data_IF_261024929587
#
_entry.id   IF_261024929587
#
_cell.length_a   1.000
_cell.length_b   1.000
_cell.length_c   1.000
_cell.angle_alpha   90.00
_cell.angle_beta   90.00
_cell.angle_gamma   90.00
#
_symmetry.space_group_name_H-M   'P 1'
#
loop_
_entity.id
_entity.type
_entity.pdbx_description
1 polymer ?
#
# COMPACT_ATOMS: atom_id res chain seq x y z
N UNK A 1 -58.91 -24.04 -8.52
CA UNK A 1 -58.50 -23.55 -9.89
C UNK A 1 -57.53 -22.26 -9.60
N UNK A 2 -57.80 -21.34 -8.46
CA UNK A 2 -57.44 -19.81 -7.82
C UNK A 2 -55.59 -20.07 -7.72
N UNK A 3 -55.71 -21.22 -7.17
CA UNK A 3 -54.16 -21.97 -6.73
C UNK A 3 -53.21 -21.52 -7.79
N UNK A 4 -53.34 -22.07 -9.09
CA UNK A 4 -52.56 -22.77 -9.66
C UNK A 4 -52.35 -21.47 -10.69
N UNK A 5 -52.98 -20.39 -10.71
CA UNK A 5 -52.97 -19.58 -11.70
C UNK A 5 -52.20 -18.62 -11.22
N UNK A 6 -52.33 -18.52 -9.52
CA UNK A 6 -51.12 -17.38 -8.43
C UNK A 6 -49.50 -18.16 -8.94
N UNK A 7 -49.06 -19.37 -8.24
CA UNK A 7 -47.98 -19.66 -9.00
C UNK A 7 -47.40 -19.58 -10.11
N UNK A 8 -48.08 -19.39 -11.41
CA UNK A 8 -47.81 -19.47 -12.38
C UNK A 8 -47.46 -18.27 -12.55
N UNK A 9 -47.72 -16.85 -12.20
CA UNK A 9 -47.72 -15.56 -12.19
C UNK A 9 -46.36 -15.33 -11.22
N UNK A 10 -46.45 -15.95 -9.84
CA UNK A 10 -44.84 -15.54 -9.35
C UNK A 10 -43.86 -16.31 -10.00
N UNK A 11 -43.83 -17.93 -10.28
CA UNK A 11 -43.16 -18.44 -11.22
C UNK A 11 -42.26 -17.32 -12.77
N UNK A 12 -43.57 -16.65 -13.54
CA UNK A 12 -43.02 -15.49 -13.93
C UNK A 12 -42.80 -14.40 -13.39
N UNK A 13 -42.89 -13.90 -12.23
CA UNK A 13 -41.73 -12.86 -11.83
C UNK A 13 -40.80 -12.80 -11.28
N UNK A 14 -40.41 -13.96 -10.65
CA UNK A 14 -39.22 -14.61 -10.51
C UNK A 14 -38.46 -14.58 -11.42
N UNK A 15 -38.62 -15.20 -12.83
CA UNK A 15 -37.89 -15.63 -14.03
C UNK A 15 -37.42 -14.00 -14.75
N UNK A 16 -38.29 -13.29 -14.49
CA UNK A 16 -37.95 -11.94 -14.98
C UNK A 16 -37.28 -11.46 -14.01
N UNK A 17 -37.02 -11.60 -12.81
CA UNK A 17 -35.91 -10.69 -11.80
C UNK A 17 -34.85 -11.31 -12.03
N UNK A 18 -35.05 -12.72 -12.24
CA UNK A 18 -33.98 -13.47 -12.68
C UNK A 18 -32.71 -13.09 -14.13
N UNK A 19 -33.75 -12.67 -14.64
CA UNK A 19 -33.07 -12.65 -16.43
C UNK A 19 -33.15 -10.79 -15.80
N UNK A 20 -33.19 -10.04 -15.59
CA UNK A 20 -32.88 -8.55 -14.99
C UNK A 20 -31.81 -8.30 -14.60
N UNK A 21 -31.59 -9.62 -13.35
CA UNK A 21 -30.28 -9.91 -12.61
C UNK A 21 -28.89 -10.18 -13.27
N UNK A 22 -29.75 -11.21 -14.33
CA UNK A 22 -28.38 -11.24 -15.38
C UNK A 22 -28.03 -10.69 -16.10
N UNK A 23 -29.20 -9.55 -16.57
CA UNK A 23 -28.41 -8.57 -17.55
C UNK A 23 -27.51 -7.53 -16.71
N UNK A 24 -27.53 -7.53 -15.39
CA UNK A 24 -26.35 -6.55 -14.86
C UNK A 24 -25.28 -7.14 -14.60
N UNK A 25 -25.21 -8.56 -14.90
CA UNK A 25 -24.27 -9.69 -14.39
C UNK A 25 -23.13 -9.50 -15.57
N UNK A 26 -23.58 -8.64 -16.99
CA UNK A 26 -22.54 -8.81 -18.26
C UNK A 26 -21.57 -7.57 -18.60
N UNK A 27 -21.71 -6.99 -17.58
CA UNK A 27 -20.58 -5.62 -18.17
C UNK A 27 -19.40 -6.18 -17.71
N UNK A 28 -19.14 -7.01 -18.60
CA UNK A 28 -17.46 -6.94 -19.05
C UNK A 28 -17.08 -5.54 -19.09
N UNK A 29 -16.95 -4.94 -17.66
CA UNK A 29 -16.27 -3.74 -17.77
C UNK A 29 -14.65 -3.70 -18.44
N UNK A 30 -14.42 -2.95 -19.80
CA UNK A 30 -13.41 -3.13 -20.47
C UNK A 30 -12.34 -2.40 -19.08
N UNK A 31 -11.55 -3.12 -18.61
CA UNK A 31 -10.59 -3.28 -17.83
C UNK A 31 -9.82 -1.68 -17.96
N UNK A 32 -9.84 -0.80 -17.47
CA UNK A 32 -9.49 0.91 -17.73
C UNK A 32 -8.14 0.37 -17.46
N UNK A 33 -7.16 1.40 -18.57
CA UNK A 33 -6.12 0.96 -18.54
C UNK A 33 -4.89 1.20 -17.25
N UNK A 34 -4.44 -0.20 -16.30
CA UNK A 34 -4.16 -0.32 -14.84
C UNK A 34 -2.72 0.81 -14.99
N UNK A 35 -2.22 1.71 -13.86
CA UNK A 35 -1.43 2.02 -13.49
C UNK A 35 -0.43 1.13 -13.21
N UNK A 36 0.36 1.07 -14.03
CA UNK A 36 1.87 0.62 -13.57
C UNK A 36 3.13 1.37 -12.99
N UNK A 37 3.98 0.96 -11.99
CA UNK A 37 4.96 1.70 -11.73
C UNK A 37 6.13 0.56 -11.92
N UNK A 38 7.18 0.86 -12.62
CA UNK A 38 8.36 0.52 -12.98
C UNK A 38 9.45 0.57 -11.98
N UNK A 39 9.93 0.21 -10.91
CA UNK A 39 11.29 0.07 -10.45
C UNK A 39 12.14 -0.09 -11.07
N UNK A 40 13.48 0.28 -11.46
CA UNK A 40 14.68 0.24 -11.72
C UNK A 40 15.78 1.11 -11.14
N UNK A 41 16.63 -0.30 -10.55
CA UNK A 41 17.30 -0.31 -9.41
C UNK A 41 18.73 0.24 -10.28
N UNK A 42 19.83 1.35 -10.27
CA UNK A 42 21.05 2.00 -10.45
C UNK A 42 21.95 1.95 -9.75
N UNK A 43 23.07 2.68 -9.51
CA UNK A 43 24.01 2.55 -8.47
C UNK A 43 23.31 3.25 -6.73
N UNK A 44 22.18 3.46 -6.90
CA UNK A 44 21.46 4.04 -5.48
C UNK A 44 21.50 2.57 -4.56
N UNK A 45 21.17 2.77 -3.27
CA UNK A 45 20.96 1.79 -2.35
C UNK A 45 19.50 1.87 -2.01
N UNK A 46 18.82 0.44 -1.66
CA UNK A 46 17.40 0.34 -1.20
C UNK A 46 16.66 1.19 -2.09
N UNK A 47 16.80 1.27 -3.54
CA UNK A 47 15.35 2.24 -3.93
C UNK A 47 13.68 0.86 -3.09
N UNK A 48 12.41 2.25 -3.07
CA UNK A 48 11.60 1.58 -2.30
C UNK A 48 10.72 2.67 -3.05
N UNK A 49 9.07 2.18 -2.82
CA UNK A 49 8.09 3.06 -2.81
C UNK A 49 7.65 2.92 -1.61
N UNK A 50 6.99 4.09 -1.49
CA UNK A 50 6.31 4.65 0.24
C UNK A 50 4.92 5.60 0.38
N UNK A 51 4.61 4.38 0.89
CA UNK A 51 3.12 4.80 0.78
C UNK A 51 2.58 5.50 2.36
N UNK A 52 1.65 6.90 2.65
CA UNK A 52 1.60 7.04 3.63
C UNK A 52 0.16 6.66 3.92
N UNK A 53 -0.22 5.84 4.84
CA UNK A 53 -1.22 5.30 5.81
C UNK A 53 -2.18 6.55 6.55
N UNK A 54 -2.18 7.57 6.10
CA UNK A 54 -3.03 8.99 6.59
C UNK A 54 -4.13 8.47 7.43
N UNK A 55 -4.21 8.71 8.97
CA UNK A 55 -5.40 8.29 9.59
C UNK A 55 -6.63 9.01 9.39
N UNK A 56 -6.56 10.37 8.41
CA UNK A 56 -8.02 11.25 7.69
C UNK A 56 -8.62 10.40 6.52
N UNK A 57 -7.30 9.39 6.44
CA UNK A 57 -8.70 8.32 5.09
C UNK A 57 -8.72 6.57 5.72
N UNK A 58 -7.40 6.32 6.55
CA UNK A 58 -7.84 4.91 7.39
C UNK A 58 -7.77 5.12 8.81
N UNK A 59 -8.13 6.00 9.17
CA UNK A 59 -9.03 6.29 11.02
C UNK A 59 -10.10 5.43 11.26
N UNK A 60 -10.55 4.86 10.09
CA UNK A 60 -11.85 4.23 10.40
C UNK A 60 -12.52 3.59 9.12
N UNK A 61 -13.19 2.43 9.50
CA UNK A 61 -13.17 1.72 8.43
C UNK A 61 -12.98 0.20 8.09
N UNK A 62 -11.50 -0.14 9.06
CA UNK A 62 -10.39 -1.16 8.85
C UNK A 62 -11.23 -2.25 9.62
N UNK A 63 -10.46 -3.63 9.60
CA UNK A 63 -9.25 -3.74 9.08
C UNK A 63 -9.03 -3.66 7.51
N UNK A 64 -8.13 -2.96 6.66
CA UNK A 64 -8.06 -2.50 5.41
C UNK A 64 -7.20 -3.75 5.05
N UNK A 65 -7.22 -3.87 3.65
CA UNK A 65 -6.22 -4.93 3.01
C UNK A 65 -6.22 -4.69 1.70
N UNK A 66 -4.61 -4.41 1.54
CA UNK A 66 -3.89 -3.83 0.47
C UNK A 66 -3.81 -5.42 -0.59
N UNK A 67 -4.12 -4.51 -2.02
CA UNK A 67 -4.00 -6.03 -2.77
C UNK A 67 -2.98 -4.89 -4.17
N UNK A 68 -1.92 -5.34 -4.69
CA UNK A 68 -1.38 -5.18 -5.69
C UNK A 68 -0.40 -6.15 -6.52
N UNK A 69 -0.30 -6.33 -7.32
CA UNK A 69 0.59 -7.42 -8.11
C UNK A 69 2.08 -6.73 -8.36
N UNK A 70 3.27 -7.95 -8.52
CA UNK A 70 4.02 -7.27 -8.83
C UNK A 70 4.68 -8.50 -9.54
N UNK A 71 5.82 -7.84 -10.54
CA UNK A 71 6.34 -8.67 -11.33
C UNK A 71 7.88 -8.42 -11.08
N UNK A 72 8.99 -9.46 -10.84
CA UNK A 72 10.26 -9.15 -10.64
C UNK A 72 10.91 -9.94 -11.58
N UNK A 73 11.56 -8.95 -13.16
CA UNK A 73 12.20 -9.56 -14.32
C UNK A 73 13.11 -9.62 -13.85
N UNK A 74 13.80 -8.59 -12.93
CA UNK A 74 15.73 -9.37 -13.07
C UNK A 74 16.03 -9.29 -11.35
N UNK A 75 16.30 -9.57 -10.83
CA UNK A 75 17.03 -9.89 -9.38
C UNK A 75 18.52 -9.81 -8.96
N UNK A 76 19.58 -9.31 -8.72
CA UNK A 76 20.61 -9.82 -8.75
C UNK A 76 21.03 -9.23 -7.03
N UNK A 77 21.57 -9.55 -5.76
CA UNK A 77 22.23 -9.46 -4.95
C UNK A 77 23.07 -8.60 -4.75
N UNK A 78 23.67 -7.69 -4.23
CA UNK A 78 24.27 -6.68 -3.59
C UNK A 78 24.94 -7.00 -2.82
N UNK A 79 24.51 -7.43 -1.46
CA UNK A 79 24.64 -8.19 -0.31
C UNK A 79 24.29 -9.37 0.15
N UNK A 80 24.68 -10.01 1.08
CA UNK A 80 23.59 -11.44 1.13
C UNK A 80 22.38 -11.45 1.96
N UNK A 81 22.14 -10.43 2.12
CA UNK A 81 20.51 -10.25 3.19
C UNK A 81 20.14 -9.57 1.82
N UNK A 82 20.13 -9.23 0.52
CA UNK A 82 19.53 -8.39 -0.16
C UNK A 82 18.33 -9.13 -0.74
N UNK A 83 16.88 -8.37 -1.19
CA UNK A 83 15.82 -9.11 -1.57
C UNK A 83 14.97 -8.04 -1.82
N UNK A 84 13.98 -8.35 -2.66
CA UNK A 84 12.55 -7.65 -2.78
C UNK A 84 11.53 -7.30 -1.23
N UNK A 85 11.16 -6.67 -1.01
CA UNK A 85 10.35 -6.43 0.66
C UNK A 85 9.32 -5.63 0.25
N UNK A 86 8.47 -6.07 1.32
CA UNK A 86 7.35 -5.10 1.86
C UNK A 86 6.90 -5.97 2.99
N UNK A 87 7.05 -4.52 3.83
CA UNK A 87 6.90 -4.19 5.51
C UNK A 87 5.79 -2.64 5.58
N UNK A 88 5.44 -2.81 7.00
CA UNK A 88 4.22 -2.22 7.12
C UNK A 88 5.13 -1.62 8.34
N UNK A 89 4.47 -0.01 8.93
CA UNK A 89 4.70 0.22 10.38
C UNK A 89 3.40 1.21 10.21
N UNK A 90 2.52 0.79 10.91
CA UNK A 90 1.49 1.35 11.74
C UNK A 90 0.84 0.83 13.03
N UNK A 91 1.86 1.02 13.83
CA UNK A 91 1.51 0.72 15.18
C UNK A 91 0.86 -0.73 15.71
N UNK A 92 0.48 -1.54 15.48
CA UNK A 92 0.28 -2.98 15.85
C UNK A 92 1.43 -3.72 16.85
N UNK A 93 2.45 -3.20 16.45
CA UNK A 93 3.31 -3.23 17.73
C UNK A 93 3.85 -2.43 18.46
N UNK A 94 4.19 -1.80 19.69
CA UNK A 94 5.19 -0.57 20.00
C UNK A 94 6.06 -0.99 20.41
N UNK A 95 6.57 -2.49 20.00
CA UNK A 95 7.91 -2.72 20.51
C UNK A 95 8.89 -3.09 19.31
N UNK A 96 8.10 -3.00 17.74
CA UNK A 96 8.36 -3.02 16.70
C UNK A 96 8.03 -2.47 15.92
N UNK A 97 8.70 -1.30 15.44
CA UNK A 97 8.08 0.17 14.29
C UNK A 97 7.90 -0.12 13.11
N UNK A 98 8.96 -1.72 12.54
CA UNK A 98 8.60 -1.69 11.21
C UNK A 98 8.60 -3.59 11.37
N UNK A 99 7.02 -4.10 10.46
CA UNK A 99 6.67 -5.16 10.40
C UNK A 99 6.81 -5.88 8.66
N UNK A 100 8.16 -6.51 8.86
CA UNK A 100 8.33 -6.81 7.43
C UNK A 100 7.14 -8.22 7.24
N UNK A 101 6.39 -8.25 6.08
CA UNK A 101 5.78 -8.93 5.63
C UNK A 101 6.09 -10.05 4.88
N UNK A 102 7.13 -9.77 3.74
CA UNK A 102 7.34 -11.31 2.85
C UNK A 102 8.49 -10.32 1.91
N UNK A 103 9.48 -11.34 1.86
CA UNK A 103 10.47 -11.05 1.00
C UNK A 103 10.69 -11.88 -0.14
N UNK A 104 11.32 -11.35 -1.49
CA UNK A 104 11.34 -12.57 -2.73
C UNK A 104 12.80 -12.17 -3.31
N UNK A 105 13.56 -13.33 -3.04
CA UNK A 105 14.94 -13.32 -3.33
C UNK A 105 15.06 -13.82 -5.24
N UNK A 106 14.17 -13.90 -5.69
CA UNK A 106 14.45 -14.09 -7.17
C UNK A 106 13.64 -13.61 -8.43
N UNK A 107 13.58 -13.79 -9.79
CA UNK A 107 12.55 -13.09 -10.20
C UNK A 107 11.23 -14.38 -10.38
N UNK A 108 10.12 -13.47 -10.84
CA UNK A 108 9.35 -14.27 -11.11
C UNK A 108 8.87 -14.87 -12.25
N UNK A 109 7.94 -15.78 -12.39
CA UNK A 109 7.46 -16.56 -13.48
C UNK A 109 6.02 -15.78 -13.97
N UNK A 110 5.72 -14.42 -14.53
CA UNK A 110 5.00 -13.26 -15.38
C UNK A 110 4.33 -12.51 -13.03
N UNK A 111 3.53 -12.23 -13.66
CA UNK A 111 2.76 -11.08 -12.37
C UNK A 111 1.92 -12.51 -11.34
N UNK A 112 2.76 -12.37 -10.04
CA UNK A 112 2.02 -12.78 -8.71
C UNK A 112 1.57 -11.38 -7.94
N UNK A 113 0.49 -11.67 -6.96
CA UNK A 113 0.03 -11.10 -6.43
C UNK A 113 0.75 -10.90 -4.63
N UNK A 114 1.46 -9.84 -4.68
CA UNK A 114 1.55 -9.15 -2.93
C UNK A 114 1.43 -9.27 -2.28
N UNK A 115 1.64 -10.57 -1.45
CA UNK A 115 1.07 -11.49 -0.03
C UNK A 115 2.44 -11.68 0.91
N UNK A 116 1.75 -11.41 2.52
CA UNK A 116 2.44 -12.07 3.10
C UNK A 116 3.56 -13.51 3.11
N UNK A 117 4.46 -13.48 4.01
CA UNK A 117 5.11 -15.16 4.08
C UNK A 117 4.42 -16.42 3.85
N UNK A 118 2.90 -15.99 4.39
CA UNK A 118 2.25 -17.26 4.62
C UNK A 118 0.58 -16.99 3.42
N UNK A 119 0.81 -16.08 2.15
CA UNK A 119 0.80 -16.14 1.12
C UNK A 119 -0.80 -15.28 1.36
N UNK A 120 -1.48 -14.51 2.35
CA UNK A 120 -2.41 -13.67 2.67
C UNK A 120 -1.99 -12.41 2.31
N UNK A 121 -3.22 -11.66 1.98
CA UNK A 121 -2.85 -10.54 1.74
C UNK A 121 -2.43 -9.26 2.77
N UNK A 122 -1.95 -8.49 3.06
CA UNK A 122 -1.11 -7.61 3.71
C UNK A 122 -2.65 -6.77 3.79
N UNK A 123 -2.87 -6.67 5.51
CA UNK A 123 -3.40 -5.74 5.94
C UNK A 123 -3.24 -4.78 7.05
N UNK A 124 -3.80 -4.30 7.58
CA UNK A 124 -3.29 -3.33 8.58
C UNK A 124 -4.88 -2.83 9.55
N UNK A 125 -5.00 -2.13 10.49
CA UNK A 125 -6.09 -1.82 11.25
C UNK A 125 -6.16 0.11 11.31
N UNK A 126 -7.03 0.35 11.72
CA UNK A 126 -7.55 1.76 11.83
C UNK A 126 -6.20 2.38 12.18
N UNK A 127 -5.88 3.28 11.47
CA UNK A 127 -4.25 4.44 11.62
C UNK A 127 -5.09 5.69 12.49
N UNK A 128 -4.26 5.63 13.52
CA UNK A 128 -4.71 7.12 14.40
C UNK A 128 -3.30 7.36 14.96
N UNK A 129 -2.64 7.15 15.89
CA UNK A 129 -1.01 7.48 16.01
C UNK A 129 0.16 6.14 15.84
N UNK A 130 1.27 6.50 14.62
CA UNK A 130 1.85 5.15 14.83
C UNK A 130 3.29 6.20 15.06
N UNK A 131 4.38 5.49 16.22
CA UNK A 131 5.53 5.94 16.50
C UNK A 131 6.67 5.61 15.20
N UNK A 132 7.03 6.24 14.73
CA UNK A 132 7.80 7.15 13.29
C UNK A 132 8.68 7.44 13.76
N UNK A 133 9.97 7.29 13.75
CA UNK A 133 11.45 7.84 13.83
C UNK A 133 11.50 8.68 15.30
N UNK A 134 11.00 8.21 16.10
CA UNK A 134 10.83 8.86 17.39
C UNK A 134 9.34 9.83 17.41
N UNK A 135 8.59 10.04 16.87
CA UNK A 135 7.65 10.76 16.73
C UNK A 135 6.03 10.31 16.71
N UNK A 136 5.39 10.78 17.60
CA UNK A 136 4.02 9.66 17.07
C UNK A 136 3.18 10.61 15.83
N UNK A 137 3.48 10.12 14.46
CA UNK A 137 3.14 10.39 13.60
C UNK A 137 1.17 10.21 13.22
N UNK A 138 0.09 10.84 12.05
CA UNK A 138 -0.97 10.74 12.13
C UNK A 138 -0.90 9.54 10.68
N UNK A 139 -0.40 8.70 10.80
CA UNK A 139 0.07 8.03 9.70
C UNK A 139 0.79 6.61 9.87
N UNK A 140 0.46 5.53 9.50
CA UNK A 140 1.42 4.28 8.91
C UNK A 140 2.59 4.55 7.83
N UNK A 141 2.86 4.22 7.72
CA UNK A 141 3.91 3.39 6.14
C UNK A 141 3.79 2.29 5.52
N UNK A 142 3.11 2.06 4.57
CA UNK A 142 3.51 0.60 3.77
C UNK A 142 4.51 1.43 2.79
N UNK A 143 5.81 0.05 2.92
CA UNK A 143 6.80 0.40 1.76
C UNK A 143 7.31 -1.02 1.60
N UNK A 144 7.30 -0.89 -0.30
CA UNK A 144 7.79 -1.81 -0.88
C UNK A 144 9.05 -1.67 -2.12
N UNK A 145 9.65 -2.84 -1.99
CA UNK A 145 10.81 -1.88 -3.01
C UNK A 145 11.86 -3.25 -2.90
N UNK A 146 12.65 -2.77 -3.12
CA UNK A 146 14.68 -3.25 -3.58
C UNK A 146 15.32 -3.07 -2.41
N UNK A 147 16.11 -4.07 -2.19
CA UNK A 147 17.13 -4.16 -0.25
C UNK A 147 18.19 -4.46 -0.74
N UNK A 148 19.43 -3.82 -0.78
CA UNK A 148 20.64 -4.32 -1.31
C UNK A 148 20.54 -5.56 -2.55
N UNK A 149 20.39 -5.26 -3.42
CA UNK A 149 20.22 -6.10 -4.54
C UNK A 149 19.61 -4.33 -6.32
N UNK A 150 20.20 -5.45 -7.06
CA UNK A 150 20.49 -4.69 -8.51
C UNK A 150 18.72 -5.23 -9.24
N UNK A 151 17.73 -4.55 -9.36
CA UNK A 151 16.60 -5.30 -9.88
C UNK A 151 15.94 -4.42 -11.24
N UNK A 152 14.69 -4.97 -11.81
CA UNK A 152 13.54 -4.30 -12.14
C UNK A 152 12.29 -5.21 -11.58
N UNK A 153 11.44 -4.26 -11.05
CA UNK A 153 9.97 -4.75 -10.34
C UNK A 153 9.23 -3.39 -10.92
N UNK A 154 8.10 -4.40 -11.02
CA UNK A 154 6.84 -3.95 -11.60
C UNK A 154 5.55 -4.15 -10.52
N UNK A 155 5.19 -3.11 -10.66
CA UNK A 155 4.00 -3.19 -9.24
C UNK A 155 2.90 -2.41 -10.54
N UNK A 156 1.25 -2.99 -10.44
CA UNK A 156 0.06 -2.72 -10.72
C UNK A 156 -1.10 -3.12 -9.90
N UNK A 157 -2.14 -2.73 -10.30
CA UNK A 157 -3.42 -3.17 -9.33
C UNK A 157 -3.30 -2.72 -8.07
N UNK A 158 -2.65 -1.86 -8.05
CA UNK A 158 -2.38 -1.33 -6.52
C UNK A 158 -3.88 -0.63 -6.00
N UNK A 159 -4.52 -1.57 -4.74
CA UNK A 159 -5.72 -1.16 -4.46
C UNK A 159 -6.33 -0.89 -3.13
N UNK A 160 -6.43 -0.37 -1.91
CA UNK A 160 -6.65 -0.52 -0.57
C UNK A 160 -8.06 -0.57 -0.68
N UNK A 161 -8.45 -1.46 0.30
CA UNK A 161 -10.14 -1.87 0.35
C UNK A 161 -10.42 -1.35 1.83
N UNK A 162 -11.61 -1.80 2.13
CA UNK A 162 -12.11 -1.22 3.79
C UNK A 162 -12.26 -2.80 3.92
N UNK A 163 -13.16 -2.91 5.16
CA UNK A 163 -14.22 -4.47 5.61
C UNK A 163 -14.82 -4.72 4.62
N UNK A 164 -15.49 -3.86 4.05
CA UNK A 164 -16.54 -4.01 3.73
C UNK A 164 -16.26 -4.79 2.32
N UNK A 165 -14.65 -4.87 1.41
CA UNK A 165 -14.47 -4.90 0.54
C UNK A 165 -14.37 -4.00 -0.57
N UNK A 166 -14.44 -2.51 -0.18
CA UNK A 166 -15.20 -1.36 -0.92
C UNK A 166 -13.67 -0.93 -0.63
N UNK A 167 -13.06 -0.53 -2.40
CA UNK A 167 -12.03 0.08 -2.69
C UNK A 167 -11.97 2.18 -1.77
N UNK A 168 -11.31 2.61 -1.22
CA UNK A 168 -10.75 3.62 -0.48
C UNK A 168 -9.61 4.35 -0.88
N UNK A 169 -8.85 3.63 -1.81
CA UNK A 169 -7.42 4.24 -2.35
C UNK A 169 -7.27 3.28 -3.32
N UNK A 170 -7.27 3.25 -5.39
CA UNK A 170 -6.14 2.75 -5.85
C UNK A 170 -5.14 3.91 -6.73
N UNK A 171 -4.30 3.49 -7.40
CA UNK A 171 -3.43 3.74 -8.47
C UNK A 171 -4.17 4.39 -9.80
N UNK A 172 -4.90 3.50 -10.03
CA UNK A 172 -5.81 3.98 -11.15
C UNK A 172 -6.74 5.79 -10.87
N UNK A 173 -7.40 5.63 -9.84
CA UNK A 173 -8.46 6.79 -9.63
C UNK A 173 -7.72 7.79 -8.96
N UNK A 174 -6.15 7.77 -8.25
CA UNK A 174 -5.28 8.48 -8.60
C UNK A 174 -4.87 9.32 -9.66
N UNK A 175 -5.65 10.63 -9.42
CA UNK A 175 -5.22 11.69 -10.24
C UNK A 175 -3.90 12.37 -10.41
N UNK A 176 -3.01 12.40 -9.04
CA UNK A 176 -1.71 12.57 -9.22
C UNK A 176 -0.50 12.14 -9.68
N UNK A 177 -1.03 10.82 -9.65
CA UNK A 177 -0.16 9.72 -10.53
C UNK A 177 -0.15 9.57 -12.05
N UNK A 178 0.45 10.79 -12.94
CA UNK A 178 0.41 11.01 -14.36
C UNK A 178 1.45 10.07 -14.95
N UNK A 179 1.27 9.46 -16.05
CA UNK A 179 1.84 8.63 -16.62
C UNK A 179 2.77 9.39 -17.39
N UNK A 180 3.90 8.62 -17.65
CA UNK A 180 5.07 8.97 -18.05
C UNK A 180 6.28 9.91 -17.33
N UNK A 181 5.74 10.26 -15.94
CA UNK A 181 6.78 10.47 -15.16
C UNK A 181 7.18 9.48 -14.47
N UNK A 182 8.26 10.27 -13.57
CA UNK A 182 8.73 9.52 -12.37
C UNK A 182 8.02 9.63 -11.36
N UNK A 183 7.74 8.77 -10.48
CA UNK A 183 7.35 9.46 -8.87
C UNK A 183 8.15 10.25 -8.02
N UNK A 184 8.60 10.44 -8.37
CA UNK A 184 9.50 11.74 -7.21
C UNK A 184 9.62 12.97 -7.87
N UNK A 185 9.03 13.10 -9.35
CA UNK A 185 8.75 14.54 -9.68
C UNK A 185 6.91 14.82 -9.34
N UNK A 186 6.41 14.11 -8.91
CA UNK A 186 5.07 14.42 -8.62
C UNK A 186 4.85 15.27 -7.32
N UNK A 187 3.90 16.16 -7.59
CA UNK A 187 3.44 16.56 -6.18
C UNK A 187 2.67 15.80 -5.61
N UNK A 188 2.60 15.15 -5.31
CA UNK A 188 1.95 14.21 -4.56
C UNK A 188 2.03 14.03 -2.68
N UNK A 189 0.89 13.67 -1.91
CA UNK A 189 1.07 13.18 -0.48
C UNK A 189 0.66 11.57 -0.44
N UNK A 190 0.61 10.98 -1.47
CA UNK A 190 -0.01 9.70 -1.43
C UNK A 190 1.02 8.50 -1.71
N UNK A 191 2.06 9.06 -2.27
CA UNK A 191 2.91 7.79 -2.77
C UNK A 191 4.30 8.74 -2.76
N UNK A 192 5.50 7.74 -2.40
CA UNK A 192 7.12 8.71 -3.03
C UNK A 192 8.17 6.93 -3.39
N UNK A 193 8.22 7.95 -4.12
CA UNK A 193 9.81 6.98 -4.41
C UNK A 193 10.91 7.45 -3.67
N UNK A 194 11.53 6.36 -3.26
CA UNK A 194 12.68 7.14 -2.02
C UNK A 194 13.95 5.76 -1.71
N UNK A 195 14.98 6.64 -2.01
CA UNK A 195 16.31 5.33 -1.98
C UNK A 195 17.47 6.09 -1.04
N UNK A 196 18.38 5.43 -1.05
CA UNK A 196 19.81 6.19 -0.38
C UNK A 196 20.91 6.04 -1.01
N UNK A 197 21.82 7.02 -1.50
CA UNK A 197 22.61 6.86 -2.45
C UNK A 197 22.60 8.38 -3.28
N UNK A 198 22.97 8.23 -4.55
CA UNK A 198 22.99 9.18 -5.49
C UNK A 198 21.59 9.37 -6.16
N UNK A 199 20.43 9.38 -5.71
CA UNK A 199 19.09 9.19 -6.77
C UNK A 199 19.49 8.99 -8.03
N UNK A 200 19.99 7.51 -8.34
CA UNK A 200 19.83 7.21 -10.27
C UNK A 200 18.55 6.22 -9.88
N UNK A 201 17.99 5.72 -9.37
CA UNK A 201 16.94 4.70 -9.19
C UNK A 201 15.66 5.44 -10.18
N UNK A 202 15.02 4.72 -10.55
CA UNK A 202 13.83 5.29 -11.17
C UNK A 202 12.29 4.56 -10.78
N UNK A 203 11.90 5.30 -10.71
CA UNK A 203 10.33 4.92 -10.59
C UNK A 203 8.77 5.02 -11.74
N UNK A 204 9.47 4.47 -13.09
CA UNK A 204 8.12 5.12 -14.11
C UNK A 204 7.04 4.93 -14.03
N UNK A 205 5.77 5.48 -14.15
CA UNK A 205 4.45 5.39 -14.11
C UNK A 205 4.12 5.29 -15.45
N UNK A 206 3.66 4.12 -15.83
CA UNK A 206 2.91 3.47 -17.49
C UNK A 206 1.44 3.23 -17.15
N UNK A 207 1.04 3.10 -18.24
CA UNK A 207 0.01 2.35 -18.50
C UNK A 207 0.02 0.65 -18.76
N UNK A 208 -0.32 0.05 -18.08
CA UNK A 208 -0.81 -1.82 -18.48
C UNK A 208 -1.78 -2.00 -19.18
N UNK A 209 -1.65 -2.61 -20.24
CA UNK A 209 -2.78 -3.24 -20.84
C UNK A 209 -3.96 -4.26 -20.11
N UNK A 210 -3.42 -4.70 -19.23
CA UNK A 210 -4.23 -5.48 -18.38
C UNK A 210 -4.51 -7.39 -18.76
N UNK A 211 -3.30 -7.19 -19.58
CA UNK A 211 -3.80 -8.27 -20.47
C UNK A 211 -3.25 -9.80 -19.87
N UNK A 212 -2.59 -9.89 -18.87
CA UNK A 212 -2.15 -11.05 -17.76
C UNK A 212 -2.88 -11.05 -16.25
N UNK A 213 -3.78 -12.34 -16.13
CA UNK A 213 -3.96 -12.33 -14.98
C UNK A 213 -3.03 -12.92 -13.85
N UNK A 214 -3.04 -12.76 -12.61
CA UNK A 214 -1.74 -12.89 -11.92
C UNK A 214 -1.69 -14.78 -11.40
N UNK A 215 -0.59 -15.04 -11.75
CA UNK A 215 -0.48 -16.73 -11.21
C UNK A 215 -1.12 -16.90 -10.24
N UNK A 216 -1.70 -17.92 -9.95
CA UNK A 216 -2.50 -17.70 -7.92
C UNK A 216 -1.31 -19.62 -7.69
N UNK A 217 -0.29 -19.68 -8.54
CA UNK A 217 0.58 -20.48 -7.65
C UNK A 217 1.63 -19.69 -7.35
N UNK A 218 2.05 -20.59 -5.70
CA UNK A 218 2.77 -19.83 -4.91
C UNK A 218 4.27 -20.62 -5.97
N UNK A 219 5.19 -20.29 -5.65
CA UNK A 219 6.32 -20.12 -5.82
C UNK A 219 6.79 -21.63 -6.22
N UNK A 220 7.01 -22.55 -6.42
CA UNK A 220 7.21 -24.01 -6.27
C UNK A 220 8.14 -24.61 -5.96
N UNK A 221 9.44 -24.25 -6.35
CA UNK A 221 10.89 -24.29 -5.96
C UNK A 221 10.98 -23.74 -4.77
N UNK A 222 11.85 -23.95 -3.55
CA UNK A 222 12.75 -23.20 -2.39
C UNK A 222 13.77 -22.74 -2.92
N UNK A 223 14.52 -21.49 -2.26
CA UNK A 223 15.40 -20.75 -3.08
C UNK A 223 16.32 -22.10 -3.21
N UNK A 224 16.72 -21.85 -4.34
CA UNK A 224 17.75 -21.89 -4.57
C UNK A 224 19.39 -20.50 -4.89
N UNK A 225 19.98 -20.72 -3.76
CA UNK A 225 21.19 -19.94 -3.96
C UNK A 225 21.81 -19.62 -4.65
N UNK A 226 21.59 -18.61 -5.98
CA UNK A 226 22.74 -18.60 -6.62
C UNK A 226 24.05 -17.89 -5.67
N UNK A 227 25.75 -18.54 -6.04
CA UNK A 227 26.75 -18.40 -5.39
C UNK A 227 26.46 -17.19 -5.39
N UNK A 228 26.78 -16.24 -4.58
CA UNK A 228 27.32 -14.52 -3.77
C UNK A 228 28.81 -15.05 -4.43
N UNK A 229 29.52 -14.35 -5.38
CA UNK A 229 30.87 -13.96 -5.66
C UNK A 229 31.40 -12.93 -4.85
N UNK A 230 31.64 -13.35 -3.49
CA UNK A 230 31.88 -12.23 -2.88
C UNK A 230 33.32 -11.64 -3.02
N UNK A 231 34.13 -10.66 -3.31
CA UNK A 231 35.15 -9.89 -3.52
C UNK A 231 35.74 -10.45 -2.64
N UNK A 232 36.60 -11.52 -2.28
CA UNK A 232 37.85 -11.88 -1.53
C UNK A 232 38.61 -10.57 -0.76
N UNK A 233 38.41 -10.13 0.24
CA UNK A 233 39.95 -9.03 0.69
C UNK A 233 41.53 -9.51 1.09
N UNK A 234 41.37 -10.73 -0.11
CA UNK A 234 43.24 -10.85 0.53
C UNK A 234 43.90 -11.21 -0.82
N UNK A 235 44.11 -10.22 -1.58
CA UNK A 235 45.35 -9.86 -1.94
C UNK A 235 45.77 -8.83 -2.27
N UNK A 236 47.19 -8.65 -1.69
CA UNK A 236 48.23 -7.12 -1.98
C UNK A 236 48.61 -7.05 -2.85
N UNK A 237 48.93 -6.02 -3.15
CA UNK A 237 49.28 -5.59 -4.87
C UNK A 237 50.71 -6.05 -4.97
N UNK A 238 51.08 -7.03 -6.29
CA UNK A 238 52.06 -7.49 -6.69
C UNK A 238 52.92 -6.13 -6.82
N UNK A 239 54.08 -6.58 -6.54
CA UNK A 239 55.56 -5.33 -6.68
C UNK A 239 56.88 -6.40 -7.22
N UNK A 240 57.25 -6.03 -8.48
CA UNK A 240 58.13 -6.59 -9.25
C UNK A 240 58.97 -6.09 -8.91
N UNK A 241 59.95 -7.36 -8.13
CA UNK A 241 61.00 -7.26 -8.02
C UNK A 241 62.49 -6.41 -9.06
N UNK A 242 63.47 -6.48 -8.74
CA UNK A 242 64.51 -6.81 -9.51
C UNK A 242 65.68 -7.25 -7.93
N UNK A 243 66.83 -8.08 -8.41
CA UNK A 243 67.73 -9.02 -7.65
C UNK A 243 68.66 -8.61 -7.19
N UNK A 244 69.43 -9.03 -6.36
CA UNK A 244 70.23 -8.76 -4.86
C UNK A 244 71.41 -8.54 -5.92
N UNK A 245 72.05 -7.65 -4.55
CA UNK A 245 73.71 -7.41 -4.44
C UNK A 245 73.66 -7.84 -2.46
N UNK A 246 75.36 -8.20 -2.19
CA UNK A 246 75.48 -8.59 -1.18
C UNK A 246 76.51 -7.56 -0.34
N UNK A 247 75.92 -7.52 1.49
CA UNK A 247 77.26 -7.59 2.12
C UNK A 247 76.86 -7.99 3.69
N UNK A 248 78.16 -8.03 4.55
CA UNK A 248 78.19 -8.66 5.50
C UNK A 248 77.99 -7.55 6.50
N UNK A 249 77.89 -7.87 7.97
CA UNK A 249 78.76 -7.98 9.13
C UNK A 249 78.16 -7.51 10.35
N UNK A 250 77.46 -8.25 11.75
CA UNK A 250 77.95 -7.85 12.77
C UNK A 250 76.98 -8.10 13.68
N UNK A 251 76.65 -9.18 14.38
CA UNK A 251 75.94 -8.83 16.14
C UNK A 251 76.53 -8.41 17.32
N UNK A 252 76.57 -8.54 18.30
CA UNK A 252 75.28 -8.31 19.26
C UNK A 252 74.58 -7.49 20.31
N UNK A 253 73.86 -7.65 20.84
CA UNK A 253 73.95 -6.85 22.13
C UNK A 253 72.03 -6.89 22.42
N UNK A 254 71.64 -7.56 23.54
CA UNK A 254 71.50 -7.70 24.61
C UNK A 254 70.18 -7.22 25.48
N UNK A 255 69.17 -7.95 26.27
CA UNK A 255 68.37 -7.98 27.12
C UNK A 255 67.77 -6.52 28.17
N UNK A 256 66.26 -6.33 28.53
CA UNK A 256 66.11 -7.25 29.45
C UNK A 256 64.48 -6.42 29.66
N UNK A 257 63.10 -7.37 29.80
CA UNK A 257 62.60 -7.10 31.03
C UNK A 257 61.92 -6.13 31.81
N UNK A 258 60.61 -5.71 31.76
CA UNK A 258 59.72 -5.51 33.16
C UNK A 258 59.12 -3.84 32.69
N UNK A 259 57.96 -3.74 33.10
CA UNK A 259 57.08 -4.32 34.09
C UNK A 259 56.45 -3.02 35.08
N UNK A 260 55.09 -2.74 35.09
CA UNK A 260 54.04 -2.70 35.65
C UNK A 260 53.92 -1.10 35.99
N UNK A 261 52.84 -0.87 36.67
CA UNK A 261 52.38 0.44 37.36
C UNK A 261 52.11 1.79 36.60
N UNK A 262 51.14 2.36 36.54
CA UNK A 262 49.98 2.68 37.50
C UNK A 262 49.64 3.69 37.23
N UNK A 263 48.55 4.86 38.15
CA UNK A 263 48.05 5.94 37.03
C UNK A 263 47.92 7.40 37.25
N UNK A 264 47.69 7.99 36.93
CA UNK A 264 47.32 9.89 37.22
C UNK A 264 46.39 10.45 36.67
N UNK A 265 45.39 10.47 37.56
CA UNK A 265 44.25 12.07 37.74
C UNK A 265 45.38 13.04 37.10
N UNK A 266 44.49 14.06 36.23
CA UNK A 266 44.09 15.30 36.46
C UNK A 266 43.42 16.30 35.64
N UNK A 267 42.40 16.41 35.81
CA UNK A 267 41.29 17.54 36.10
C UNK A 267 41.90 18.56 35.03
N UNK A 268 41.08 19.35 33.89
CA UNK A 268 41.19 20.44 33.98
C UNK A 268 40.38 20.84 32.49
N UNK A 269 38.74 21.47 32.72
CA UNK A 269 38.24 21.96 31.96
C UNK A 269 38.96 23.62 31.77
N UNK A 270 38.91 24.60 30.84
CA UNK A 270 38.12 25.44 30.93
C UNK A 270 37.26 26.13 29.68
N UNK A 271 36.26 26.80 30.23
CA UNK A 271 34.35 27.16 29.74
C UNK A 271 35.12 28.27 29.07
N UNK A 272 33.77 29.03 28.26
CA UNK A 272 34.11 30.55 27.61
C UNK A 272 34.66 30.71 26.09
N UNK A 273 34.14 30.96 25.31
CA UNK A 273 33.34 32.63 25.10
C UNK A 273 32.59 32.53 23.97
N UNK A 274 31.16 33.10 24.16
CA UNK A 274 30.00 33.79 23.18
C UNK A 274 30.59 34.60 21.85
N UNK A 275 29.41 34.91 20.98
CA UNK A 275 29.64 35.96 19.83
C UNK A 275 28.29 35.46 19.05
N UNK A 276 27.50 36.57 19.20
CA UNK A 276 26.36 37.48 18.95
C UNK A 276 26.04 38.52 18.99
N UNK A 277 25.70 39.41 18.39
CA UNK A 277 24.55 39.56 17.39
C UNK A 277 24.66 40.60 16.27
N UNK A 278 23.53 41.25 15.79
CA UNK A 278 23.28 42.55 14.85
C UNK A 278 22.42 42.10 14.03
N UNK A 279 21.68 42.04 13.78
CA UNK A 279 20.35 43.31 13.22
C UNK A 279 19.57 43.07 11.42
N UNK A 280 18.80 42.96 11.43
CA UNK A 280 17.59 43.88 11.12
C UNK A 280 17.65 44.03 9.53
N UNK A 281 16.23 44.50 9.63
CA UNK A 281 14.99 44.86 9.01
C UNK A 281 14.05 44.27 8.18
N UNK A 282 12.78 44.39 8.22
CA UNK A 282 11.42 43.95 7.94
C UNK A 282 10.65 45.24 6.94
N UNK A 283 9.91 44.00 5.76
CA UNK A 283 8.72 44.86 4.88
C UNK A 283 7.87 43.89 5.05
N UNK A 284 6.74 43.72 5.47
CA UNK A 284 5.75 45.45 5.08
C UNK A 284 4.34 44.30 4.50
N UNK A 285 3.25 44.08 5.34
CA UNK A 285 2.23 43.30 5.06
C UNK A 285 1.56 44.06 4.06
N UNK A 286 0.47 42.92 3.04
CA UNK A 286 -0.66 43.08 3.28
C UNK A 286 -2.30 42.52 3.21
N UNK A 287 -3.15 43.54 3.88
CA UNK A 287 -4.20 42.50 4.27
C UNK A 287 -5.36 43.37 2.98
N UNK A 288 -6.03 41.72 2.47
CA UNK A 288 -7.75 41.74 2.38
C UNK A 288 -8.54 40.72 2.06
N UNK A 289 -9.51 39.75 2.63
CA UNK A 289 -10.85 39.20 2.35
C UNK A 289 -11.11 39.09 0.97
N UNK A 290 -11.52 37.53 1.01
CA UNK A 290 -13.12 37.11 0.77
C UNK A 290 -13.62 37.16 -0.61
N UNK A 291 -13.68 35.99 -1.11
CA UNK A 291 -14.29 35.62 -1.94
C UNK A 291 -14.70 33.59 -1.84
N UNK A 292 -16.16 33.10 -1.30
CA UNK A 292 -16.10 32.19 -1.80
C UNK A 292 -17.52 32.29 -2.35
N UNK A 293 -17.85 31.22 -3.33
CA UNK A 293 -17.75 29.54 -3.80
C UNK A 293 -17.91 29.77 -5.83
N UNK A 294 -16.65 28.91 -6.23
CA UNK A 294 -16.78 28.34 -7.71
C UNK A 294 -16.87 26.92 -6.99
N UNK A 295 -17.96 26.32 -7.50
CA UNK A 295 -18.79 25.09 -7.89
C UNK A 295 -17.88 24.47 -8.61
N UNK A 296 -16.88 23.19 -8.05
CA UNK A 296 -16.52 21.77 -8.85
C UNK A 296 -17.40 21.07 -9.19
N UNK A 297 -17.92 20.93 -10.33
CA UNK A 297 -19.32 20.10 -10.47
C UNK A 297 -18.28 18.84 -10.06
N UNK A 298 -19.32 17.53 -10.10
CA UNK A 298 -19.02 16.15 -9.71
C UNK A 298 -18.99 15.83 -11.31
N UNK A 299 -17.46 15.36 -11.23
CA UNK A 299 -17.50 14.40 -12.38
C UNK A 299 -18.44 13.45 -13.10
N UNK A 300 -18.92 13.66 -14.09
CA UNK A 300 -20.14 12.52 -14.66
C UNK A 300 -20.18 11.38 -13.70
N UNK A 301 -18.95 10.33 -13.85
CA UNK A 301 -19.25 9.63 -13.13
C UNK A 301 -19.58 9.12 -11.94
N UNK A 302 -19.19 10.25 -11.22
CA UNK A 302 -19.74 10.47 -9.88
C UNK A 302 -21.28 10.73 -9.41
N UNK A 303 -21.53 11.70 -10.18
CA UNK A 303 -23.07 11.72 -10.44
C UNK A 303 -23.74 11.08 -10.97
N UNK A 304 -23.45 9.89 -11.62
CA UNK A 304 -24.00 8.31 -11.87
C UNK A 304 -23.82 7.08 -10.80
N UNK A 305 -22.68 7.42 -9.98
CA UNK A 305 -22.86 6.46 -8.67
C UNK A 305 -23.67 7.28 -8.25
N UNK A 306 -23.77 8.49 -7.43
CA UNK A 306 -24.88 8.71 -6.08
C UNK A 306 -25.88 8.92 -6.51
N UNK A 307 -26.40 8.87 -8.29
CA UNK A 307 -28.22 8.88 -8.39
C UNK A 307 -27.97 7.45 -8.48
N UNK A 308 -27.74 6.58 -8.69
CA UNK A 308 -27.85 4.76 -8.28
C UNK A 308 -27.77 4.54 -7.39
N UNK A 309 -26.88 4.98 -6.01
CA UNK A 309 -27.18 4.96 -4.43
C UNK A 309 -27.94 5.26 -4.07
N UNK A 310 -28.47 7.19 -4.59
CA UNK A 310 -29.68 7.45 -4.09
C UNK A 310 -31.15 6.52 -4.49
N UNK A 311 -30.94 6.22 -5.48
CA UNK A 311 -32.00 5.25 -5.84
C UNK A 311 -32.52 4.17 -5.01
N UNK A 312 -31.60 3.26 -4.73
CA UNK A 312 -31.60 1.96 -4.23
C UNK A 312 -31.57 2.43 -2.83
N UNK A 313 -30.93 3.41 -1.91
CA UNK A 313 -31.49 3.87 -0.60
C UNK A 313 -33.21 4.27 -0.91
N UNK A 314 -33.47 4.63 -1.52
CA UNK A 314 -34.93 5.74 -1.67
C UNK A 314 -35.61 4.12 -1.58
N UNK A 315 -35.37 3.63 -2.59
CA UNK A 315 -36.69 2.08 -2.98
C UNK A 315 -36.54 1.07 -1.64
N UNK A 316 -35.28 1.26 -1.08
CA UNK A 316 -35.21 -0.23 -0.04
C UNK A 316 -35.94 0.57 1.24
N UNK A 317 -35.41 1.75 1.52
CA UNK A 317 -36.00 2.82 2.63
C UNK A 317 -37.72 2.80 2.66
N UNK A 318 -38.24 2.80 1.79
CA UNK A 318 -39.42 3.04 1.03
C UNK A 318 -40.14 1.38 1.60
N UNK A 319 -39.07 0.56 1.05
CA UNK A 319 -39.80 -1.45 1.03
C UNK A 319 -39.54 -1.36 2.91
N UNK A 320 -38.61 -1.34 2.85
CA UNK A 320 -38.35 -1.41 4.44
C UNK A 320 -39.40 -1.04 5.42
N UNK A 321 -39.74 0.37 5.32
CA UNK A 321 -40.93 1.46 5.83
C UNK A 321 -42.17 0.31 5.42
N UNK A 322 -42.55 0.17 4.33
CA UNK A 322 -43.63 -0.63 4.08
C UNK A 322 -44.23 -1.98 4.81
N UNK A 323 -42.67 -2.80 4.80
CA UNK A 323 -42.82 -3.83 5.43
C UNK A 323 -43.04 -3.75 7.06
N UNK A 324 -42.41 -2.96 7.63
CA UNK A 324 -42.32 -2.71 8.83
C UNK A 324 -43.76 -2.30 9.64
N UNK A 325 -44.38 -1.57 8.40
CA UNK A 325 -45.70 -0.52 8.93
C UNK A 325 -47.00 -2.15 8.46
N UNK A 326 -46.60 -3.18 7.90
CA UNK A 326 -47.52 -4.01 7.35
C UNK A 326 -48.35 -3.94 6.46
N UNK A 327 -48.23 -2.36 6.17
CA UNK A 327 -49.15 -2.08 4.87
C UNK A 327 -48.90 -2.72 3.16
N UNK A 328 -48.20 -3.64 3.24
CA UNK A 328 -48.01 -4.55 2.19
C UNK A 328 -49.22 -5.02 1.43
N UNK A 329 -49.96 -4.47 0.53
CA UNK A 329 -51.31 -5.18 0.37
C UNK A 329 -51.56 -6.56 0.24
N UNK A 330 -50.85 -7.64 0.21
CA UNK A 330 -51.00 -9.17 0.39
C UNK A 330 -50.99 -9.17 2.15
N UNK A 331 -50.71 -8.43 2.98
CA UNK A 331 -50.58 -8.91 4.64
C UNK A 331 -51.92 -8.45 5.18
N UNK A 332 -52.84 -7.89 4.18
CA UNK A 332 -54.38 -7.80 4.71
C UNK A 332 -55.05 -9.15 4.91
N UNK A 333 -55.11 -10.10 6.11
CA UNK A 333 -55.97 -10.85 6.09
C UNK A 333 -57.53 -10.46 6.07
N UNK A 334 -58.02 -10.85 4.78
CA UNK A 334 -59.56 -10.73 4.68
C UNK A 334 -60.06 -11.75 5.40
N UNK A 335 -60.99 -11.42 6.99
CA UNK A 335 -62.40 -11.74 6.68
C UNK A 335 -62.77 -12.41 7.58
N UNK A 336 -62.71 -11.94 9.21
CA UNK A 336 -63.57 -12.68 10.01
C UNK A 336 -64.99 -12.30 9.54
N UNK A 337 -66.54 -13.22 9.17
CA UNK A 337 -67.00 -12.78 8.38
C UNK A 337 -68.50 -12.39 10.40
N UNK A 338 -69.26 -11.65 10.07
CA UNK A 338 -70.20 -11.26 10.26
C UNK A 338 -71.23 -12.00 9.93
N UNK A 339 -71.76 -12.24 10.81
CA UNK A 339 -73.19 -12.97 10.38
C UNK A 339 -74.59 -12.38 10.12
N UNK A 340 -75.43 -12.86 8.84
CA UNK A 340 -76.56 -12.37 8.41
C UNK A 340 -77.49 -12.32 9.24
N UNK A 341 -78.42 -10.68 9.48
CA UNK A 341 -79.54 -10.76 10.16
C UNK A 341 -80.93 -11.42 9.81
N UNK A 342 -81.08 -12.49 10.45
CA UNK A 342 -82.88 -12.85 10.82
C UNK A 342 -83.42 -11.38 10.34
N UNK A 343 -84.18 -11.45 9.15
CA UNK A 343 -85.46 -10.43 8.71
C UNK A 343 -86.76 -10.88 9.65
N UNK A 344 -87.65 -10.22 10.01
CA UNK A 344 -89.31 -10.58 10.49
C UNK A 344 -89.95 -11.56 9.54
N UNK A 345 -90.57 -12.52 9.71
CA UNK A 345 -91.71 -12.80 9.40
C UNK A 345 -92.36 -13.43 10.60
N UNK A 346 -93.44 -12.82 10.63
CA UNK A 346 -94.54 -12.97 11.52
C UNK A 346 -95.55 -13.60 11.69
N UNK A 347 -95.84 -14.61 12.11
CA UNK A 347 -97.67 -15.61 13.01
C UNK A 347 -97.63 -16.15 13.89
#
# INVERSE_FOLDING_TARGET
MARKARLQKWAAVLLLLGMLISCFGGLSASAAAAKEITLTTNSDINPFLRIPLYARTFGSGGPFTVRCEMKIDSFTRTKSDGNIFVNIADGRDSSQMVVWQNTWTRKTDGWIEMTDENGRYITFDNIDKVLISGALEDFGLLQFGVYYGDAVVHFRNFRILNAAGSVVYSWDDDSSLETGNDVRDLSTNTLYGETFGDGSAEYMIEESDGGEAPATTPPTAPPTTSPVTDPDPTDPPSTQAPAAETTTSAEPGDTTTGGESGPTDTSSSPESTASSPSEETPVGGLTTQGTQPSSGGLGAGAIAGIVIGAVVILAGGAFGVLFALKKLPWMKKDGGAAPPADGPDGE
#
